data_IF_341915677298
#
_entry.id   IF_341915677298
#
_cell.length_a   1.000
_cell.length_b   1.000
_cell.length_c   1.000
_cell.angle_alpha   90.00
_cell.angle_beta   90.00
_cell.angle_gamma   90.00
#
_symmetry.space_group_name_H-M   'P 1'
#
loop_
_entity.id
_entity.type
_entity.pdbx_description
1 polymer ?
#
# COMPACT_ATOMS: atom_id res chain seq x y z
N UNK A 1 -5.89 -1.23 21.92
CA UNK A 1 -5.15 -2.13 21.84
C UNK A 1 -5.03 -2.52 20.64
N UNK A 2 -3.23 -2.21 20.11
CA UNK A 2 -2.97 -1.72 19.04
C UNK A 2 -3.43 -3.19 17.65
N UNK A 3 -3.90 -2.76 17.03
CA UNK A 3 -4.63 -3.93 15.99
C UNK A 3 -3.64 -4.05 14.71
N UNK A 4 -2.52 -3.67 15.02
CA UNK A 4 -1.09 -3.78 13.53
C UNK A 4 -1.49 -5.36 13.39
N UNK A 5 -1.08 -6.27 14.74
CA UNK A 5 -0.95 -7.51 13.70
C UNK A 5 -2.25 -8.08 12.83
N UNK A 6 -3.28 -8.28 13.24
CA UNK A 6 -4.83 -8.21 12.40
C UNK A 6 -4.97 -7.25 11.46
N UNK A 7 -4.32 -5.81 11.07
CA UNK A 7 -3.96 -5.72 9.94
C UNK A 7 -2.82 -6.31 8.80
N UNK A 8 -2.24 -6.60 9.63
CA UNK A 8 -0.54 -7.66 8.87
C UNK A 8 -1.41 -8.41 8.38
N UNK A 9 -2.11 -9.66 8.81
CA UNK A 9 -2.73 -10.77 9.05
C UNK A 9 -4.10 -10.63 7.55
N UNK A 10 -4.59 -9.83 7.76
CA UNK A 10 -5.63 -9.45 6.60
C UNK A 10 -4.87 -8.89 5.34
N UNK A 11 -3.72 -7.95 5.06
CA UNK A 11 -3.37 -7.66 4.22
C UNK A 11 -2.24 -8.91 3.59
N UNK A 12 -2.21 -9.73 4.52
CA UNK A 12 -1.45 -11.42 3.63
C UNK A 12 -2.56 -11.95 3.22
N UNK A 13 -3.54 -12.12 3.95
CA UNK A 13 -4.72 -12.85 3.43
C UNK A 13 -4.98 -12.38 2.04
N UNK A 14 -5.14 -11.17 1.67
CA UNK A 14 -5.35 -10.45 0.92
C UNK A 14 -4.24 -10.71 -0.23
N UNK A 15 -2.86 -10.29 0.10
CA UNK A 15 -1.93 -10.62 -0.58
C UNK A 15 -1.45 -11.65 -1.34
N UNK A 16 -1.94 -13.12 -0.71
CA UNK A 16 -1.70 -14.11 -1.15
C UNK A 16 -3.03 -14.31 -2.49
N UNK A 17 -4.11 -13.65 -2.68
CA UNK A 17 -5.01 -13.74 -3.97
C UNK A 17 -4.33 -12.85 -5.37
N UNK A 18 -3.47 -12.15 -4.74
CA UNK A 18 -3.20 -11.29 -6.03
C UNK A 18 -1.77 -12.09 -6.66
N UNK A 19 -2.17 -11.91 -8.32
CA UNK A 19 -1.65 -12.42 -9.17
C UNK A 19 -0.81 -11.15 -10.07
N UNK A 20 0.63 -11.45 -9.87
CA UNK A 20 1.71 -10.06 -10.43
C UNK A 20 1.42 -11.23 -12.15
N UNK A 21 2.01 -10.23 -13.08
CA UNK A 21 2.33 -10.71 -14.72
C UNK A 21 2.96 -11.87 -14.71
N UNK A 22 4.04 -12.36 -13.88
CA UNK A 22 4.57 -13.63 -13.80
C UNK A 22 4.12 -14.54 -12.76
N UNK A 23 3.09 -14.55 -12.04
CA UNK A 23 2.37 -15.37 -11.27
C UNK A 23 2.40 -15.06 -9.97
N UNK A 24 3.17 -15.76 -8.87
CA UNK A 24 3.18 -15.56 -7.61
C UNK A 24 4.69 -14.69 -7.18
N UNK A 25 4.56 -13.26 -6.47
CA UNK A 25 5.45 -13.11 -6.20
C UNK A 25 6.62 -13.17 -4.64
N UNK A 26 7.77 -13.60 -4.57
CA UNK A 26 8.44 -14.20 -3.85
C UNK A 26 8.57 -13.86 -2.45
N UNK A 27 7.82 -12.31 -2.36
CA UNK A 27 7.25 -11.77 -1.16
C UNK A 27 5.83 -12.45 -0.88
N UNK A 28 5.31 -13.07 -1.15
CA UNK A 28 4.21 -13.72 -0.79
C UNK A 28 4.15 -15.44 -0.13
N UNK A 29 5.45 -15.80 -0.03
CA UNK A 29 5.81 -16.64 0.52
C UNK A 29 7.08 -16.64 1.20
N UNK A 30 7.52 -15.54 1.94
CA UNK A 30 7.72 -14.84 3.20
C UNK A 30 7.07 -14.11 4.10
N UNK A 31 6.50 -14.78 5.01
CA UNK A 31 5.58 -14.32 6.38
C UNK A 31 6.37 -13.24 7.19
N UNK A 32 7.78 -13.70 7.45
CA UNK A 32 8.07 -12.85 8.62
C UNK A 32 8.58 -11.80 8.12
N UNK A 33 9.36 -11.53 6.87
CA UNK A 33 10.00 -10.29 6.43
C UNK A 33 8.93 -9.39 6.01
N UNK A 34 7.57 -9.88 5.48
CA UNK A 34 6.43 -9.35 5.42
C UNK A 34 5.76 -8.29 6.69
N UNK A 35 5.77 -9.18 7.18
CA UNK A 35 5.09 -8.99 8.67
C UNK A 35 6.06 -7.91 9.19
N UNK A 36 7.65 -8.24 9.35
CA UNK A 36 8.32 -7.14 9.57
C UNK A 36 8.46 -5.74 9.31
N UNK A 37 8.36 -5.43 7.84
CA UNK A 37 8.11 -4.66 6.72
C UNK A 37 6.68 -3.60 7.34
N UNK A 38 5.82 -4.41 7.19
CA UNK A 38 4.46 -3.91 7.43
C UNK A 38 4.68 -3.78 8.99
N UNK A 39 4.62 -3.78 10.28
CA UNK A 39 4.65 -3.90 10.96
C UNK A 39 5.44 -2.46 11.94
N UNK A 40 7.05 -2.80 10.93
CA UNK A 40 7.74 -1.11 11.32
C UNK A 40 6.95 0.05 10.48
N UNK A 41 6.31 0.02 9.38
CA UNK A 41 5.26 1.04 9.15
C UNK A 41 3.97 1.43 9.64
N UNK A 42 3.32 0.33 10.25
CA UNK A 42 1.89 0.92 11.44
C UNK A 42 2.44 1.16 12.60
N UNK A 43 4.07 0.90 13.20
CA UNK A 43 4.27 1.50 14.68
C UNK A 43 4.35 2.93 14.71
N UNK A 44 4.69 3.70 13.44
CA UNK A 44 4.48 5.22 14.03
C UNK A 44 3.24 5.50 13.51
N UNK A 45 1.88 5.43 12.99
CA UNK A 45 0.58 5.50 12.57
C UNK A 45 0.04 5.54 13.91
N UNK A 46 -1.23 6.94 14.32
CA UNK A 46 -2.20 6.64 15.07
C UNK A 46 -2.88 5.89 15.33
N UNK A 47 -3.63 5.34 16.66
CA UNK A 47 -4.25 4.43 16.36
C UNK A 47 -5.77 4.69 15.64
N UNK A 48 -6.36 5.91 15.64
CA UNK A 48 -7.27 5.80 15.21
C UNK A 48 -7.21 5.73 13.65
N UNK A 49 -6.03 5.73 12.99
CA UNK A 49 -5.53 5.86 11.76
C UNK A 49 -5.54 4.42 11.12
N UNK A 50 -5.02 3.56 11.90
CA UNK A 50 -4.82 2.12 12.42
C UNK A 50 -6.20 1.13 12.35
N UNK A 51 -6.98 2.03 13.15
CA UNK A 51 -8.49 0.90 13.15
C UNK A 51 -9.77 1.23 12.21
N UNK A 52 -9.33 2.81 11.76
CA UNK A 52 -9.96 2.98 10.10
C UNK A 52 -9.12 2.02 9.11
N UNK A 53 -8.02 2.24 9.19
CA UNK A 53 -7.73 1.45 7.75
C UNK A 53 -8.06 -0.46 8.44
N UNK A 54 -7.74 -0.89 9.14
CA UNK A 54 -8.38 -1.90 9.85
C UNK A 54 -10.11 -2.38 9.38
N UNK A 55 -10.67 -1.17 9.70
CA UNK A 55 -12.15 -1.48 9.15
C UNK A 55 -12.19 -1.53 7.64
N UNK A 56 -11.66 -0.53 7.27
CA UNK A 56 -11.76 -1.00 5.39
C UNK A 56 -11.22 -2.39 4.96
N UNK A 57 -10.38 -2.74 5.80
CA UNK A 57 -9.72 -4.29 5.16
C UNK A 57 -10.57 -5.25 5.35
N UNK A 58 -10.98 -5.21 6.56
CA UNK A 58 -12.98 -6.06 6.57
C UNK A 58 -13.78 -5.97 5.94
N UNK A 59 -14.13 -4.76 5.43
CA UNK A 59 -15.10 -4.07 4.61
C UNK A 59 -14.94 -4.48 3.47
N UNK A 60 -13.48 -4.12 2.90
CA UNK A 60 -13.01 -4.91 1.45
C UNK A 60 -13.48 -6.23 1.22
N UNK A 61 -12.81 -6.82 2.04
CA UNK A 61 -13.16 -8.74 2.12
C UNK A 61 -14.47 -9.22 2.28
N UNK A 62 -15.62 -8.39 2.92
CA UNK A 62 -17.27 -8.86 3.13
C UNK A 62 -17.65 -8.28 1.90
N UNK A 63 -17.06 -7.20 1.33
CA UNK A 63 -17.17 -6.78 -0.23
C UNK A 63 -17.33 -7.60 -1.40
N UNK A 64 -16.23 -8.72 -1.01
CA UNK A 64 -15.68 -9.61 -2.21
C UNK A 64 -14.33 -8.88 -3.03
N UNK A 65 -14.11 -7.41 -2.67
CA UNK A 65 -13.06 -6.87 -3.01
C UNK A 65 -11.55 -6.87 -2.27
N UNK A 66 -10.71 -6.48 -2.93
CA UNK A 66 -9.43 -6.48 -2.21
C UNK A 66 -8.30 -5.22 -2.52
N UNK A 67 -8.10 -4.77 -1.52
CA UNK A 67 -6.91 -3.49 -1.45
C UNK A 67 -5.71 -3.79 -1.55
N UNK A 68 -5.34 -4.69 -1.47
CA UNK A 68 -4.01 -5.41 -1.74
C UNK A 68 -4.11 -5.52 -3.42
N UNK A 69 -5.11 -6.23 -3.68
CA UNK A 69 -5.25 -6.13 -5.80
C UNK A 69 -5.66 -4.20 -5.92
N UNK A 70 -6.35 -3.56 -5.54
CA UNK A 70 -6.31 -2.43 -6.05
C UNK A 70 -5.11 -1.92 -5.86
N UNK A 71 -4.40 -1.41 -4.97
CA UNK A 71 -2.71 -1.19 -4.81
C UNK A 71 -1.86 -1.57 -5.77
N UNK A 72 -1.93 -2.77 -6.08
CA UNK A 72 -0.84 -3.01 -7.40
C UNK A 72 -1.51 -2.79 -8.39
N UNK A 73 -2.73 -2.82 -8.88
CA UNK A 73 -3.07 -2.46 -10.29
C UNK A 73 -3.67 -0.72 -10.20
N UNK A 74 -3.50 -0.11 -9.68
CA UNK A 74 -3.18 1.19 -9.25
C UNK A 74 -1.81 1.44 -9.87
N UNK A 75 -0.74 0.55 -9.05
CA UNK A 75 0.68 0.93 -9.64
C UNK A 75 0.55 0.88 -11.11
N UNK A 76 0.05 0.29 -11.52
CA UNK A 76 0.28 -0.45 -13.27
C UNK A 76 -0.12 0.60 -13.87
N UNK A 77 -0.79 1.33 -13.67
CA UNK A 77 -0.86 2.58 -14.71
C UNK A 77 0.00 3.52 -15.25
N UNK A 78 1.08 3.52 -14.49
CA UNK A 78 2.24 4.34 -14.90
C UNK A 78 3.59 2.77 -15.50
N UNK A 79 3.26 1.66 -15.01
CA UNK A 79 4.39 0.59 -14.98
C UNK A 79 3.84 0.08 -15.89
N UNK A 80 2.53 -0.70 -16.50
CA UNK A 80 2.14 -1.38 -17.43
C UNK A 80 0.61 -1.27 -17.92
N UNK A 81 0.67 0.29 -18.95
CA UNK A 81 -0.82 0.92 -18.90
C UNK A 81 -1.52 -0.09 -20.13
N UNK A 82 -1.04 -1.08 -20.64
CA UNK A 82 -1.47 -1.56 -21.47
C UNK A 82 -2.47 -3.09 -20.36
N UNK A 83 -2.02 -3.52 -19.59
CA UNK A 83 -2.55 -4.37 -18.41
C UNK A 83 -3.34 -3.34 -17.37
N UNK A 84 -3.01 -2.37 -16.70
CA UNK A 84 -4.24 -1.37 -16.18
C UNK A 84 -5.37 -1.16 -17.42
N UNK A 85 -5.15 -1.22 -18.23
CA UNK A 85 -6.73 -0.39 -19.15
C UNK A 85 -7.36 -2.19 -18.58
N UNK A 86 -7.07 -3.12 -19.03
CA UNK A 86 -7.50 -4.46 -18.52
C UNK A 86 -8.54 -4.73 -17.11
N UNK A 87 -7.52 -3.61 -16.41
CA UNK A 87 -8.11 -4.38 -15.25
C UNK A 87 -9.29 -2.65 -14.25
N UNK A 88 -9.34 -1.88 -14.85
CA UNK A 88 -9.98 -0.76 -15.14
C UNK A 88 -11.38 -0.99 -14.21
N UNK A 89 -12.00 -1.87 -15.35
CA UNK A 89 -13.38 -1.92 -14.87
C UNK A 89 -13.67 -2.78 -13.14
N UNK A 90 -12.90 -3.18 -12.82
CA UNK A 90 -12.60 -3.68 -11.50
C UNK A 90 -12.25 -2.72 -10.38
N UNK A 91 -11.40 -1.64 -10.76
CA UNK A 91 -11.16 -0.82 -9.68
C UNK A 91 -11.82 0.22 -9.08
N UNK A 92 -12.09 0.61 -8.26
CA UNK A 92 -12.97 1.68 -7.92
C UNK A 92 -12.68 3.05 -8.30
N UNK A 93 -13.75 3.57 -8.59
CA UNK A 93 -14.05 5.05 -9.21
C UNK A 93 -13.31 6.04 -8.08
N UNK A 94 -12.51 6.75 -8.54
CA UNK A 94 -12.06 7.98 -7.43
C UNK A 94 -12.23 9.22 -7.53
N UNK A 95 -13.06 9.55 -7.12
CA UNK A 95 -13.31 11.11 -7.03
C UNK A 95 -12.50 12.17 -7.22
N UNK A 96 -12.68 13.26 -7.92
CA UNK A 96 -11.88 14.61 -7.77
C UNK A 96 -11.29 15.02 -6.09
N UNK A 97 -12.50 15.21 -5.88
CA UNK A 97 -11.99 15.75 -4.12
C UNK A 97 -11.34 14.51 -3.71
N UNK A 98 -11.18 12.91 -3.58
CA UNK A 98 -10.49 12.27 -3.12
C UNK A 98 -9.09 12.19 -3.63
N UNK A 99 -9.11 12.83 -5.11
CA UNK A 99 -7.64 12.56 -5.84
C UNK A 99 -6.93 13.97 -5.25
N UNK A 100 -7.56 15.02 -4.77
CA UNK A 100 -7.30 16.37 -4.09
C UNK A 100 -6.22 16.04 -3.14
N UNK A 101 -7.39 14.93 -1.95
CA UNK A 101 -6.57 15.00 -0.80
C UNK A 101 -5.63 13.92 -1.20
N UNK A 102 -5.52 12.97 -2.00
CA UNK A 102 -4.34 11.75 -1.94
C UNK A 102 -2.94 12.60 -2.17
N UNK A 103 -3.11 13.82 -3.04
CA UNK A 103 -2.28 14.37 -3.73
C UNK A 103 -1.46 15.43 -2.65
N UNK A 104 -2.28 16.02 -1.92
CA UNK A 104 -2.14 16.65 -0.69
C UNK A 104 -1.15 15.90 0.36
N UNK A 105 -1.57 14.99 0.55
CA UNK A 105 -0.57 13.85 1.38
C UNK A 105 0.32 13.56 1.07
N UNK A 106 0.45 12.95 -0.40
CA UNK A 106 1.55 12.48 -1.19
C UNK A 106 3.09 13.82 -1.16
N UNK A 107 2.07 15.37 -1.41
CA UNK A 107 3.34 16.19 -1.37
C UNK A 107 3.86 16.31 0.09
N UNK A 108 2.85 15.81 1.13
CA UNK A 108 3.87 16.36 2.34
C UNK A 108 5.02 15.20 2.53
N UNK A 109 4.64 13.53 2.47
CA UNK A 109 5.32 12.62 2.10
C UNK A 109 6.82 12.99 1.17
N UNK A 110 6.70 13.19 -0.26
CA UNK A 110 7.69 13.60 -1.10
C UNK A 110 8.83 14.56 -0.48
N UNK A 111 7.89 15.86 0.55
CA UNK A 111 8.77 17.11 1.24
C UNK A 111 9.64 16.00 2.21
N UNK A 112 9.06 15.27 2.73
CA UNK A 112 9.82 14.82 4.35
C UNK A 112 10.94 13.79 3.57
N UNK A 113 10.72 12.93 2.04
CA UNK A 113 11.90 12.53 1.84
C UNK A 113 12.56 13.28 1.39
N UNK A 114 12.27 14.41 0.71
CA UNK A 114 13.79 15.27 0.44
C UNK A 114 14.00 15.72 1.14
N UNK A 115 13.51 16.19 2.42
CA UNK A 115 14.23 16.50 3.60
C UNK A 115 15.26 15.84 4.67
N UNK A 116 15.34 14.28 4.35
CA UNK A 116 15.79 13.52 4.80
C UNK A 116 16.91 12.77 3.66
N UNK A 117 16.47 13.15 2.47
CA UNK A 117 17.92 13.32 1.90
C UNK A 117 19.06 14.08 2.02
N UNK A 118 18.34 15.32 1.97
CA UNK A 118 19.39 16.48 2.34
C UNK A 118 20.41 16.39 3.75
N UNK A 119 19.66 15.92 4.95
CA UNK A 119 20.14 15.90 6.37
C UNK A 119 20.46 14.74 6.21
N UNK A 120 20.17 13.30 5.88
CA UNK A 120 21.09 11.95 5.63
C UNK A 120 21.55 11.11 4.53
N UNK A 121 22.28 11.86 3.81
CA UNK A 121 22.43 11.46 2.29
C UNK A 121 23.17 10.02 2.49
N UNK A 122 23.53 9.65 2.97
CA UNK A 122 24.35 8.31 3.21
C UNK A 122 23.57 7.07 3.60
N UNK A 123 22.34 7.28 4.32
CA UNK A 123 21.37 6.94 4.21
C UNK A 123 20.03 6.94 3.44
N UNK A 124 19.95 7.69 2.72
CA UNK A 124 19.30 8.04 1.83
C UNK A 124 19.17 7.32 0.76
N UNK A 125 20.66 7.43 0.30
CA UNK A 125 21.45 6.17 -0.87
C UNK A 125 21.02 4.90 -0.77
N UNK A 126 20.53 4.48 0.15
CA UNK A 126 19.89 3.19 0.18
C UNK A 126 18.96 2.52 0.17
N UNK A 127 17.91 3.90 0.03
CA UNK A 127 16.92 3.83 -0.08
C UNK A 127 16.24 3.89 -0.88
N UNK A 128 14.59 4.04 -1.71
CA UNK A 128 14.27 4.03 -2.97
C UNK A 128 14.37 5.79 -3.32
N UNK A 129 14.85 6.17 -4.66
CA UNK A 129 14.81 7.65 -5.14
C UNK A 129 13.59 8.20 -4.93
N UNK A 130 13.36 8.94 -4.81
CA UNK A 130 12.28 10.20 -4.92
C UNK A 130 11.73 10.66 -6.22
#
# INVERSE_FOLDING_TARGET
MSNIRKIVEEEWSQFQKVNNEGGRASCQDDWKTFYIMRKSQFLVWPEEVLDSYYGDLCKAREEGKNLLFYKYAFMMERTAPEQYKQLEWALPVISEERKQRIEATVAVHVKWAEEFEQEYPAYAMRGRPI
#
